data_IF_981079186386
#
_entry.id   IF_981079186386
#
_cell.length_a   1.000
_cell.length_b   1.000
_cell.length_c   1.000
_cell.angle_alpha   90.00
_cell.angle_beta   90.00
_cell.angle_gamma   90.00
#
_symmetry.space_group_name_H-M   'P 1'
#
loop_
_entity.id
_entity.type
_entity.pdbx_description
1 polymer ?
#
# COMPACT_ATOMS: atom_id res chain seq x y z
N UNK A 1 -27.12 70.68 -18.33
CA UNK A 1 -26.04 69.71 -19.68
C UNK A 1 -26.03 68.42 -18.50
N UNK A 2 -26.32 67.44 -19.25
CA UNK A 2 -26.48 66.21 -18.91
C UNK A 2 -27.24 65.42 -17.58
N UNK A 3 -28.27 65.41 -16.88
CA UNK A 3 -28.82 64.50 -16.88
C UNK A 3 -29.26 63.12 -16.87
N UNK A 4 -28.13 61.97 -16.60
CA UNK A 4 -27.39 60.86 -17.09
C UNK A 4 -29.05 59.94 -16.06
N UNK A 5 -30.25 59.49 -16.97
CA UNK A 5 -31.40 58.87 -16.80
C UNK A 5 -30.82 57.53 -16.80
N UNK A 6 -30.14 56.18 -15.79
CA UNK A 6 -29.71 55.20 -16.21
C UNK A 6 -31.06 54.48 -16.24
N UNK A 7 -31.68 53.76 -17.40
CA UNK A 7 -32.41 52.73 -17.17
C UNK A 7 -32.69 51.10 -16.72
N UNK A 8 -33.44 51.02 -15.77
CA UNK A 8 -33.79 49.89 -15.26
C UNK A 8 -33.55 48.45 -16.07
N UNK A 9 -33.36 47.03 -15.17
CA UNK A 9 -33.94 45.73 -15.66
C UNK A 9 -32.59 45.32 -16.08
N UNK A 10 -31.76 44.54 -15.53
CA UNK A 10 -31.56 43.04 -15.61
C UNK A 10 -31.58 42.44 -14.33
N UNK A 11 -32.55 41.20 -14.25
CA UNK A 11 -33.19 40.37 -13.39
C UNK A 11 -32.04 39.38 -12.28
N UNK A 12 -31.99 39.12 -11.29
CA UNK A 12 -31.45 37.84 -10.76
C UNK A 12 -30.38 37.10 -11.03
N UNK A 13 -29.49 36.55 -10.59
CA UNK A 13 -29.73 35.62 -9.94
C UNK A 13 -28.87 35.71 -8.51
N UNK A 14 -28.90 35.76 -7.08
CA UNK A 14 -28.43 35.36 -5.95
C UNK A 14 -28.54 34.20 -5.98
N UNK A 15 -27.11 33.60 -6.47
CA UNK A 15 -26.76 32.30 -5.91
C UNK A 15 -25.64 32.29 -4.48
N UNK A 16 -26.33 32.81 -3.48
CA UNK A 16 -26.22 32.54 -1.97
C UNK A 16 -27.13 30.88 -1.94
N UNK A 17 -26.31 30.00 -2.54
CA UNK A 17 -26.57 28.76 -1.89
C UNK A 17 -25.19 28.17 -1.52
N UNK A 18 -24.98 28.05 -0.07
CA UNK A 18 -24.10 27.04 0.44
C UNK A 18 -23.91 25.48 -0.03
N UNK A 19 -22.79 25.67 -0.87
CA UNK A 19 -22.83 24.21 -1.11
C UNK A 19 -21.20 24.08 -0.94
N UNK A 20 -20.89 24.32 0.29
CA UNK A 20 -19.86 23.69 0.85
C UNK A 20 -20.30 22.15 1.01
N UNK A 21 -20.31 21.17 -0.13
CA UNK A 21 -20.54 19.77 -0.56
C UNK A 21 -19.24 18.86 0.25
N UNK A 22 -18.79 19.28 1.38
CA UNK A 22 -18.11 18.16 1.88
C UNK A 22 -18.72 16.88 1.50
N UNK A 23 -18.54 16.59 0.35
CA UNK A 23 -18.92 15.25 -0.16
C UNK A 23 -17.46 14.66 0.77
N UNK A 24 -18.24 14.04 1.67
CA UNK A 24 -17.59 13.54 3.03
C UNK A 24 -16.26 12.15 2.42
N UNK A 25 -15.31 12.58 3.29
CA UNK A 25 -14.02 12.14 2.56
C UNK A 25 -14.13 10.69 2.35
N UNK A 26 -14.87 10.41 1.95
CA UNK A 26 -14.47 8.66 1.05
C UNK A 26 -13.04 8.66 0.73
N UNK A 27 -12.46 8.33 1.89
CA UNK A 27 -10.85 8.03 1.90
C UNK A 27 -10.68 7.06 1.00
N UNK A 28 -10.10 8.17 -0.56
CA UNK A 28 -9.43 6.92 -1.43
C UNK A 28 -8.66 5.84 -0.77
N UNK A 29 -8.41 4.80 -0.88
CA UNK A 29 -7.81 3.30 -0.57
C UNK A 29 -6.73 3.88 -1.59
N UNK A 30 -5.59 4.56 -1.03
CA UNK A 30 -4.58 4.68 -2.59
C UNK A 30 -3.86 3.79 -2.07
N UNK A 31 -3.24 2.42 -2.69
CA UNK A 31 -2.31 1.56 -2.85
C UNK A 31 -1.47 2.27 -2.30
N UNK A 32 -0.59 3.36 -3.24
CA UNK A 32 0.86 3.89 -2.76
C UNK A 32 0.87 4.23 -1.26
N UNK A 33 0.09 4.47 -0.43
CA UNK A 33 0.10 5.06 0.43
C UNK A 33 -0.46 4.11 1.52
N UNK A 34 -1.21 2.75 0.79
CA UNK A 34 -1.36 1.44 1.86
C UNK A 34 0.36 0.99 1.67
N UNK A 35 1.02 0.67 0.98
CA UNK A 35 2.46 -0.13 0.62
C UNK A 35 3.14 0.73 2.01
N UNK A 36 3.07 2.04 2.36
CA UNK A 36 4.01 2.21 3.46
C UNK A 36 3.91 1.96 4.59
N UNK A 37 2.79 1.26 5.27
CA UNK A 37 2.51 0.53 6.17
C UNK A 37 2.79 -0.98 6.12
N UNK A 38 3.79 -1.62 4.97
CA UNK A 38 3.94 -2.75 5.05
C UNK A 38 5.61 -2.79 5.29
N UNK A 39 5.62 -3.82 6.16
CA UNK A 39 7.32 -4.08 6.83
C UNK A 39 7.68 -5.59 6.59
N UNK A 40 8.84 -5.41 5.85
CA UNK A 40 9.26 -6.45 5.51
C UNK A 40 10.57 -6.72 6.66
N UNK A 41 10.53 -7.74 7.68
CA UNK A 41 11.48 -8.49 8.76
C UNK A 41 11.82 -10.12 7.67
N UNK A 42 13.32 -9.96 7.97
CA UNK A 42 13.78 -11.27 7.98
C UNK A 42 15.06 -11.64 9.14
N UNK A 43 15.31 -12.38 9.33
CA UNK A 43 16.79 -12.99 10.10
C UNK A 43 17.39 -14.26 9.88
N UNK A 44 18.32 -14.33 9.85
CA UNK A 44 19.22 -16.05 10.16
C UNK A 44 18.90 -16.60 11.28
N UNK A 45 17.92 -18.11 10.79
CA UNK A 45 18.13 -19.00 12.38
C UNK A 45 19.42 -19.15 13.15
N UNK A 46 19.57 -19.09 14.39
CA UNK A 46 20.82 -19.09 15.32
C UNK A 46 21.16 -20.70 15.41
N UNK A 47 20.46 -22.12 14.87
CA UNK A 47 21.00 -23.33 14.54
C UNK A 47 21.14 -23.31 13.19
N UNK A 48 20.26 -22.71 11.92
CA UNK A 48 20.61 -23.24 11.09
C UNK A 48 21.13 -21.91 10.22
N UNK A 49 22.34 -22.00 10.17
CA UNK A 49 22.42 -20.53 9.03
C UNK A 49 22.16 -20.80 7.76
N UNK A 50 21.75 -21.39 6.96
CA UNK A 50 20.90 -21.30 5.52
C UNK A 50 19.51 -21.31 5.84
N UNK A 51 18.75 -21.39 6.79
CA UNK A 51 17.34 -20.93 7.23
C UNK A 51 17.45 -19.84 7.93
N UNK A 52 16.46 -19.03 6.36
CA UNK A 52 16.38 -17.62 6.76
C UNK A 52 14.82 -17.44 7.41
N UNK A 53 14.59 -16.67 8.23
CA UNK A 53 13.02 -16.63 8.56
C UNK A 53 12.60 -15.07 8.04
N UNK A 54 11.40 -15.07 7.80
CA UNK A 54 10.86 -13.90 7.06
C UNK A 54 9.65 -13.70 7.93
N UNK A 55 9.35 -12.15 7.87
CA UNK A 55 7.73 -11.88 8.32
C UNK A 55 7.43 -10.54 7.50
N UNK A 56 5.93 -10.81 6.89
CA UNK A 56 5.50 -9.40 6.89
C UNK A 56 4.53 -8.71 8.20
N UNK A 57 4.54 -7.34 7.78
CA UNK A 57 3.73 -7.09 8.93
C UNK A 57 2.81 -5.90 8.38
N UNK A 58 1.45 -5.70 8.57
CA UNK A 58 0.79 -4.61 7.71
C UNK A 58 0.15 -3.63 9.12
N UNK A 59 0.29 -2.45 9.20
CA UNK A 59 0.24 -1.56 10.39
C UNK A 59 -0.98 -0.44 9.68
N UNK A 60 -1.56 -0.74 8.27
CA UNK A 60 -2.41 0.04 8.08
C UNK A 60 -4.01 -0.06 7.98
N UNK A 61 -5.06 0.58 7.59
CA UNK A 61 -6.68 0.36 7.49
C UNK A 61 -6.90 -0.41 6.85
N UNK A 62 -6.53 -1.32 6.19
CA UNK A 62 -6.89 -2.14 5.11
C UNK A 62 -7.03 -3.86 6.33
N UNK A 63 -7.56 -4.61 5.31
CA UNK A 63 -6.92 -6.16 6.05
C UNK A 63 -5.91 -6.74 5.00
N UNK A 64 -4.61 -6.86 5.31
CA UNK A 64 -3.81 -8.27 5.18
C UNK A 64 -4.46 -9.31 4.27
N UNK A 65 -4.60 -9.72 2.91
CA UNK A 65 -5.32 -11.02 2.68
C UNK A 65 -4.19 -11.85 2.31
N UNK A 66 -3.50 -11.27 1.22
CA UNK A 66 -2.43 -12.56 1.30
C UNK A 66 -0.90 -12.02 1.08
N UNK A 67 0.12 -12.72 1.20
CA UNK A 67 1.64 -12.63 1.18
C UNK A 67 1.65 -13.93 0.33
N UNK A 68 2.70 -13.70 -1.05
CA UNK A 68 3.23 -14.92 -1.80
C UNK A 68 4.69 -14.33 -1.87
N UNK A 69 5.58 -15.23 -1.92
CA UNK A 69 6.89 -15.39 -1.44
C UNK A 69 7.78 -15.54 -3.07
N UNK A 70 8.34 -15.16 -3.82
CA UNK A 70 10.02 -15.76 -4.06
C UNK A 70 11.01 -15.51 -3.43
N UNK A 71 11.86 -16.72 -3.33
CA UNK A 71 13.06 -16.32 -2.24
C UNK A 71 14.06 -15.70 -3.35
N UNK A 72 14.21 -16.08 -4.48
CA UNK A 72 15.28 -15.96 -5.42
C UNK A 72 16.51 -17.09 -5.72
N UNK A 73 16.02 -18.21 -5.08
CA UNK A 73 16.72 -19.76 -5.29
C UNK A 73 16.55 -20.45 -6.45
N UNK A 74 14.67 -19.84 -6.76
CA UNK A 74 13.76 -20.75 -8.05
C UNK A 74 12.40 -21.18 -7.24
N UNK A 75 12.75 -21.25 -5.75
CA UNK A 75 11.28 -21.96 -4.99
C UNK A 75 10.62 -20.28 -4.42
N UNK A 76 9.27 -20.70 -4.11
CA UNK A 76 8.31 -20.04 -3.84
C UNK A 76 7.64 -20.61 -2.37
N UNK A 77 7.28 -19.58 -1.59
CA UNK A 77 6.31 -19.78 -0.28
C UNK A 77 5.42 -18.31 -0.17
N UNK A 78 4.29 -18.62 1.20
CA UNK A 78 3.18 -17.62 1.12
C UNK A 78 2.92 -17.88 3.09
N UNK A 79 2.62 -16.94 3.19
CA UNK A 79 1.89 -16.70 4.69
C UNK A 79 2.46 -15.07 4.78
N UNK A 80 2.32 -14.81 5.75
CA UNK A 80 2.83 -13.73 6.69
C UNK A 80 4.07 -14.04 7.81
N UNK A 81 4.38 -15.25 8.18
CA UNK A 81 5.40 -15.80 8.49
C UNK A 81 5.89 -16.78 7.59
N UNK A 82 7.44 -16.98 7.50
CA UNK A 82 7.40 -17.94 6.20
C UNK A 82 9.37 -18.16 7.10
N UNK A 83 9.36 -19.65 7.24
CA UNK A 83 10.51 -20.27 6.72
C UNK A 83 11.18 -20.65 5.70
N UNK A 84 12.53 -20.20 5.10
CA UNK A 84 12.81 -21.19 4.09
C UNK A 84 14.19 -21.65 4.10
N UNK A 85 14.69 -22.57 4.03
CA UNK A 85 16.03 -22.89 4.09
C UNK A 85 16.44 -23.21 2.51
N UNK A 86 17.61 -22.30 2.38
CA UNK A 86 18.30 -22.31 1.24
C UNK A 86 19.43 -23.23 0.88
N UNK A 87 19.81 -24.01 -0.63
CA UNK A 87 20.66 -24.82 -0.14
C UNK A 87 21.85 -24.46 -0.38
N UNK A 88 21.99 -23.34 -1.28
CA UNK A 88 23.28 -22.92 -1.55
C UNK A 88 23.75 -22.10 -0.30
N UNK A 89 25.13 -21.09 -0.63
CA UNK A 89 25.57 -19.83 -0.04
C UNK A 89 25.72 -18.90 -1.04
N UNK A 90 25.16 -17.64 -0.65
CA UNK A 90 25.11 -16.44 -1.95
C UNK A 90 24.17 -15.45 -1.73
N UNK A 91 23.91 -14.95 -2.08
CA UNK A 91 23.14 -13.83 -2.55
C UNK A 91 21.69 -13.42 -3.07
N UNK A 92 20.94 -13.69 -2.23
CA UNK A 92 19.20 -13.64 -3.06
C UNK A 92 18.54 -12.00 -2.67
N UNK A 93 17.73 -12.05 -4.11
CA UNK A 93 16.88 -11.32 -3.81
C UNK A 93 15.18 -11.83 -3.64
N UNK A 94 14.85 -11.93 -1.86
CA UNK A 94 13.40 -12.25 -1.61
C UNK A 94 12.45 -11.36 -2.13
N UNK A 95 11.24 -11.60 -2.72
CA UNK A 95 10.63 -10.79 -2.72
C UNK A 95 8.89 -11.45 -2.26
N UNK A 96 8.21 -10.17 -1.45
CA UNK A 96 7.20 -10.74 -0.93
C UNK A 96 6.00 -9.81 -1.87
N UNK A 97 5.12 -10.25 -2.54
CA UNK A 97 3.97 -9.86 -3.02
C UNK A 97 2.69 -10.36 -1.85
N UNK A 98 2.52 -8.37 -1.66
CA UNK A 98 1.47 -8.33 -0.39
C UNK A 98 0.43 -7.61 -1.08
N UNK A 99 -1.07 -9.05 -1.29
CA UNK A 99 -2.27 -8.30 -1.42
C UNK A 99 -2.85 -7.83 0.38
N UNK A 100 -3.46 -6.20 -0.03
CA UNK A 100 -4.08 -5.77 0.70
C UNK A 100 -5.80 -5.30 0.59
N UNK A 101 -7.01 -5.78 1.29
CA UNK A 101 -7.68 -5.00 1.02
C UNK A 101 -8.77 -4.07 2.01
N UNK A 102 -9.33 -3.18 1.10
CA UNK A 102 -10.11 -2.25 1.77
C UNK A 102 -11.06 -1.78 1.38
N UNK A 103 -12.37 -2.36 1.67
CA UNK A 103 -14.45 -1.49 1.27
C UNK A 103 -14.12 -2.38 -0.40
N UNK A 104 -13.98 -2.66 -0.44
CA UNK A 104 -14.38 -3.59 -2.11
C UNK A 104 -12.84 -3.56 -2.97
N UNK A 105 -12.05 -2.67 -2.50
CA UNK A 105 -10.57 -2.53 -3.46
C UNK A 105 -9.57 -3.45 -3.15
N UNK A 106 -8.89 -4.01 -3.55
CA UNK A 106 -8.26 -4.46 -3.59
C UNK A 106 -6.65 -4.22 -4.28
N UNK A 107 -5.49 -3.79 -3.24
CA UNK A 107 -3.78 -3.48 -3.81
C UNK A 107 -2.77 -4.28 -3.61
N UNK A 108 -1.73 -4.83 -4.61
CA UNK A 108 -0.67 -5.23 -4.21
C UNK A 108 0.35 -4.86 -4.28
N UNK A 109 1.00 -5.18 -3.35
CA UNK A 109 2.71 -4.36 -3.51
C UNK A 109 3.41 -5.05 -3.42
N UNK A 110 4.73 -5.26 -4.33
CA UNK A 110 5.81 -5.88 -3.97
C UNK A 110 7.01 -5.67 -3.27
N UNK A 111 7.13 -6.20 -2.13
CA UNK A 111 8.51 -5.90 -1.54
C UNK A 111 9.47 -6.24 -1.99
N UNK A 112 10.85 -6.06 -1.69
CA UNK A 112 11.82 -6.82 -2.10
C UNK A 112 12.88 -6.84 -0.85
N UNK A 113 13.95 -7.53 -0.92
CA UNK A 113 14.43 -8.20 0.14
C UNK A 113 16.25 -9.18 -0.12
N UNK A 114 17.12 -8.09 -0.13
CA UNK A 114 18.43 -8.83 -0.23
C UNK A 114 19.01 -9.34 1.00
N UNK A 115 19.19 -10.70 0.59
CA UNK A 115 19.54 -11.77 1.97
C UNK A 115 20.93 -12.42 1.65
N UNK A 116 22.15 -12.21 2.72
CA UNK A 116 23.31 -13.64 2.44
C UNK A 116 23.03 -14.09 3.40
N UNK A 117 22.99 -15.56 2.38
CA UNK A 117 23.04 -16.92 3.31
C UNK A 117 24.74 -17.45 2.94
N UNK A 118 25.00 -17.85 4.24
CA UNK A 118 26.16 -18.32 4.06
C UNK A 118 26.51 -20.12 4.61
#
# INVERSE_FOLDING_TARGET
MKKLTMILMSTLVFFGINSCSKHEDEAIFDCLAASIYIKLHNSTDTNFPKLMNYSVEYTGTGTLAEVKWNFGDGTTGAGTVVAHMYTAAGTYEAKADVTIKKEGSECTSTLKRTVTVD
#
